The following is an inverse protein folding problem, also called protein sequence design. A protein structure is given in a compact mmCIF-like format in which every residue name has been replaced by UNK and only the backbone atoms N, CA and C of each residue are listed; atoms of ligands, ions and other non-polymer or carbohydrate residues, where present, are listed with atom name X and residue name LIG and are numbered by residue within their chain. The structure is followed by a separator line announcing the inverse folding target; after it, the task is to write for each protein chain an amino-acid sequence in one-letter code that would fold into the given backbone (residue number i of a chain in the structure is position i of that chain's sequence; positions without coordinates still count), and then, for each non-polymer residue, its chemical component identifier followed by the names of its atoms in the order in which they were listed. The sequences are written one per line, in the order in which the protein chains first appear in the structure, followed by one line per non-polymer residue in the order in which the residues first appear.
data_IF_300567491030
#
_entry.id   IF_300567491030
#
_cell.length_a   1.000
_cell.length_b   1.000
_cell.length_c   1.000
_cell.angle_alpha   90.00
_cell.angle_beta   90.00
_cell.angle_gamma   90.00
#
_symmetry.space_group_name_H-M   'P 1'
#
loop_
_entity.id
_entity.type
_entity.pdbx_description
1 polymer ?
#
# COMPACT_ATOMS: atom_id res chain seq x y z
N UNK A 1 -19.88 -24.18 -5.81
CA UNK A 1 -19.62 -23.13 -6.71
C UNK A 1 -18.53 -22.84 -6.93
N UNK A 2 -17.45 -23.01 -7.64
CA UNK A 2 -15.93 -22.23 -7.65
C UNK A 2 -16.13 -20.94 -7.81
N UNK A 3 -15.96 -20.20 -6.82
CA UNK A 3 -15.82 -18.50 -6.64
C UNK A 3 -14.64 -18.41 -7.98
N UNK A 4 -15.17 -17.17 -8.50
CA UNK A 4 -14.56 -16.29 -9.51
C UNK A 4 -14.98 -15.04 -9.61
N UNK A 5 -14.45 -14.46 -9.26
CA UNK A 5 -14.42 -13.20 -9.02
C UNK A 5 -13.91 -11.87 -9.77
N UNK A 6 -12.43 -12.32 -10.66
CA UNK A 6 -11.91 -11.79 -11.59
C UNK A 6 -10.93 -12.78 -12.33
N UNK A 7 -11.04 -12.60 -13.72
CA UNK A 7 -9.69 -12.89 -14.62
C UNK A 7 -8.72 -11.84 -15.36
N UNK A 8 -7.95 -12.33 -14.68
CA UNK A 8 -6.59 -11.32 -14.67
C UNK A 8 -5.47 -12.19 -15.83
N UNK A 9 -5.47 -11.48 -17.00
CA UNK A 9 -4.51 -12.40 -17.67
C UNK A 9 -4.01 -10.94 -18.80
N UNK A 10 -2.92 -9.96 -18.25
CA UNK A 10 -2.76 -8.84 -19.01
C UNK A 10 -1.64 -9.36 -20.58
N UNK A 11 -1.76 -8.57 -21.68
CA UNK A 11 -0.70 -9.34 -22.77
C UNK A 11 1.39 -9.06 -22.19
N UNK A 12 1.81 -9.21 -22.54
CA UNK A 12 3.58 -9.42 -22.49
C UNK A 12 3.60 -8.16 -22.72
N UNK A 13 2.70 -7.49 -23.94
CA UNK A 13 2.82 -6.54 -24.27
C UNK A 13 2.78 -4.66 -23.39
N UNK A 14 1.45 -5.44 -23.24
CA UNK A 14 1.00 -4.83 -21.86
C UNK A 14 1.76 -4.62 -20.51
N UNK A 15 2.17 -5.92 -19.95
CA UNK A 15 2.96 -5.96 -18.98
C UNK A 15 3.99 -4.95 -19.35
N UNK A 16 4.86 -5.01 -20.14
CA UNK A 16 5.98 -4.07 -21.01
C UNK A 16 5.67 -2.49 -20.85
N UNK A 17 4.65 -2.15 -20.70
CA UNK A 17 4.01 -0.50 -21.45
C UNK A 17 4.06 -0.48 -19.67
N UNK A 18 3.26 -0.70 -18.59
CA UNK A 18 3.08 -1.28 -16.98
C UNK A 18 4.84 -0.89 -16.82
N UNK A 19 5.27 -1.54 -16.73
CA UNK A 19 6.78 -1.79 -16.46
C UNK A 19 7.65 -0.06 -17.08
N UNK A 20 7.32 0.03 -18.40
CA UNK A 20 7.88 1.24 -18.50
C UNK A 20 7.17 2.63 -18.10
N UNK A 21 6.34 2.34 -18.07
CA UNK A 21 5.36 3.44 -16.98
C UNK A 21 5.72 3.89 -15.44
N UNK A 22 5.72 2.83 -15.22
CA UNK A 22 6.56 2.89 -13.86
C UNK A 22 7.87 3.43 -13.57
N UNK A 23 9.03 2.94 -14.43
CA UNK A 23 10.09 3.73 -15.01
C UNK A 23 10.08 5.02 -14.97
N UNK A 24 9.23 5.25 -15.82
CA UNK A 24 9.21 6.99 -16.11
C UNK A 24 8.67 7.60 -14.87
N UNK A 25 7.55 7.09 -14.02
CA UNK A 25 7.22 8.03 -12.38
C UNK A 25 8.64 7.88 -11.81
N UNK A 26 9.45 6.71 -11.78
CA UNK A 26 10.40 6.73 -11.09
C UNK A 26 11.65 7.72 -11.39
N UNK A 27 11.90 7.74 -12.38
CA UNK A 27 12.90 9.02 -13.27
C UNK A 27 12.60 10.33 -12.84
N UNK A 28 11.11 10.44 -13.36
CA UNK A 28 10.63 11.81 -13.34
C UNK A 28 10.29 12.27 -11.40
N UNK A 29 10.39 11.50 -10.88
CA UNK A 29 10.12 11.60 -8.82
C UNK A 29 11.57 11.52 -7.91
N UNK A 30 12.40 11.76 -8.95
CA UNK A 30 13.68 10.97 -7.73
C UNK A 30 13.77 12.27 -6.76
N UNK A 31 13.00 13.54 -6.75
CA UNK A 31 13.39 14.66 -6.18
C UNK A 31 12.44 14.17 -4.92
N UNK A 32 11.95 12.96 -4.82
CA UNK A 32 11.05 12.94 -3.36
C UNK A 32 11.18 11.86 -2.49
N UNK A 33 11.53 12.10 -1.25
CA UNK A 33 11.95 11.40 -0.14
C UNK A 33 11.01 10.72 0.37
N UNK A 34 11.75 9.22 0.66
CA UNK A 34 11.27 8.44 1.84
C UNK A 34 11.50 8.59 3.40
N UNK A 35 9.98 8.71 4.18
CA UNK A 35 10.23 9.27 5.49
C UNK A 35 9.93 7.44 6.25
N UNK A 36 10.87 7.51 7.20
CA UNK A 36 10.92 6.74 8.27
C UNK A 36 9.80 6.66 9.28
N UNK A 37 9.76 5.51 9.90
CA UNK A 37 8.77 5.45 10.86
C UNK A 37 8.94 6.55 12.00
N UNK A 38 9.43 6.55 12.38
CA UNK A 38 10.41 7.63 13.51
C UNK A 38 10.45 9.13 12.99
N UNK A 39 10.30 9.66 11.96
CA UNK A 39 10.30 10.59 11.14
C UNK A 39 8.67 11.29 11.00
N UNK A 40 8.16 10.12 10.42
CA UNK A 40 6.64 10.10 10.25
C UNK A 40 5.84 10.33 11.78
N UNK A 41 6.15 9.57 12.91
CA UNK A 41 5.46 10.01 14.67
C UNK A 41 6.30 11.25 15.05
N UNK A 42 7.02 11.93 14.62
CA UNK A 42 7.24 13.09 15.29
C UNK A 42 7.28 14.20 14.68
N UNK A 43 6.60 14.18 12.70
CA UNK A 43 6.35 15.48 12.28
C UNK A 43 4.91 16.10 12.46
N UNK A 44 4.79 17.26 12.21
CA UNK A 44 3.73 18.49 12.44
C UNK A 44 2.74 17.52 11.37
N UNK A 45 1.14 17.18 11.20
CA UNK A 45 0.54 16.64 10.38
C UNK A 45 -0.61 17.59 10.04
N UNK A 46 -0.26 18.01 8.75
CA UNK A 46 -1.32 18.29 7.86
C UNK A 46 -2.52 17.82 8.02
N UNK A 47 -3.64 17.48 8.07
CA UNK A 47 -4.83 17.41 7.73
C UNK A 47 -5.57 18.65 7.02
N UNK A 48 -7.05 18.47 6.32
CA UNK A 48 -7.60 18.85 5.90
C UNK A 48 -7.72 20.63 6.45
N UNK A 49 -7.81 20.63 7.56
CA UNK A 49 -8.51 21.48 8.45
C UNK A 49 -6.93 22.80 8.66
N UNK A 50 -5.99 21.98 9.10
CA UNK A 50 -4.48 22.59 9.31
C UNK A 50 -3.90 23.24 7.38
N UNK A 51 -4.65 22.68 6.53
CA UNK A 51 -4.05 23.26 4.96
C UNK A 51 -4.76 24.21 5.00
N UNK A 52 -5.88 24.45 5.28
CA UNK A 52 -7.04 25.72 5.05
C UNK A 52 -6.30 26.84 5.69
N UNK A 53 -5.91 26.60 6.87
CA UNK A 53 -5.15 27.70 7.25
C UNK A 53 -3.62 27.55 6.94
N UNK A 54 -2.46 27.09 6.41
CA UNK A 54 -1.63 26.95 5.87
C UNK A 54 -1.26 27.77 4.59
N UNK A 55 -2.79 27.50 3.63
CA UNK A 55 -2.98 28.06 2.53
C UNK A 55 -3.53 30.15 3.13
N UNK A 56 -4.26 30.30 3.69
CA UNK A 56 -4.02 31.72 4.55
C UNK A 56 -3.76 32.14 5.10
N UNK A 57 -2.18 31.53 5.86
CA UNK A 57 -1.01 31.93 6.25
C UNK A 57 -0.42 32.12 5.01
N UNK A 58 -0.22 31.71 4.04
CA UNK A 58 0.80 32.18 3.41
C UNK A 58 0.22 33.50 2.35
N UNK A 59 -0.78 33.40 2.19
CA UNK A 59 -1.69 34.21 1.52
C UNK A 59 -1.10 35.69 2.59
N UNK A 60 -1.87 35.69 3.68
CA UNK A 60 -1.50 36.69 4.37
C UNK A 60 -0.17 37.10 4.74
N UNK A 61 0.74 36.20 5.05
CA UNK A 61 2.51 36.47 5.45
C UNK A 61 3.16 37.20 3.66
N UNK A 62 2.51 36.82 2.66
CA UNK A 62 2.91 36.97 1.56
C UNK A 62 2.57 38.61 1.08
N UNK A 63 1.12 38.86 1.60
CA UNK A 63 0.94 40.57 1.89
C UNK A 63 1.63 41.29 2.92
N UNK A 64 2.17 40.95 3.92
CA UNK A 64 2.33 41.48 5.03
C UNK A 64 3.79 40.84 5.61
N UNK A 65 4.78 40.93 4.25
CA UNK A 65 6.20 40.28 4.59
C UNK A 65 7.27 41.58 5.76
N UNK A 66 6.56 42.50 5.99
CA UNK A 66 7.08 43.33 7.26
C UNK A 66 6.78 42.72 8.63
N UNK A 67 5.84 41.91 8.82
CA UNK A 67 5.69 41.43 10.32
C UNK A 67 6.70 40.23 10.22
N UNK A 68 7.46 39.59 9.38
CA UNK A 68 8.12 38.67 9.66
C UNK A 68 9.27 38.89 9.84
N UNK A 69 10.14 38.28 10.48
CA UNK A 69 11.62 38.38 11.22
C UNK A 69 12.86 37.64 9.77
N UNK A 70 13.48 38.53 9.79
CA UNK A 70 14.72 38.14 8.63
C UNK A 70 14.97 37.26 8.45
N UNK A 71 14.71 36.23 9.41
CA UNK A 71 15.51 35.06 9.23
C UNK A 71 14.30 33.80 9.16
N UNK A 72 12.62 34.38 8.78
CA UNK A 72 12.05 33.21 8.26
C UNK A 72 11.95 33.33 6.65
N UNK A 73 12.21 32.42 6.38
CA UNK A 73 12.09 31.69 4.67
C UNK A 73 10.28 31.62 4.09
N UNK A 74 10.08 32.78 3.58
CA UNK A 74 8.70 33.27 3.55
C UNK A 74 9.11 32.14 1.73
N UNK A 75 9.92 32.65 0.94
CA UNK A 75 9.98 31.57 -0.15
C UNK A 75 9.92 30.25 -0.17
N UNK A 76 10.53 29.52 0.97
CA UNK A 76 10.05 28.38 0.70
C UNK A 76 8.97 27.84 1.57
N UNK A 77 8.04 28.72 2.08
CA UNK A 77 6.84 28.38 2.31
C UNK A 77 6.13 28.53 1.28
N UNK A 78 6.17 29.22 0.34
CA UNK A 78 5.37 29.20 -0.88
C UNK A 78 5.92 28.14 -1.84
N UNK A 79 7.01 27.84 -1.97
CA UNK A 79 7.60 26.59 -2.70
C UNK A 79 6.92 25.43 -2.14
N UNK A 80 7.02 25.30 -0.84
CA UNK A 80 6.36 23.98 -0.33
C UNK A 80 4.55 23.98 -0.45
N UNK A 81 4.11 24.60 -0.52
CA UNK A 81 2.68 24.75 -1.33
C UNK A 81 2.54 24.47 -2.63
N UNK A 82 3.59 25.38 -3.34
CA UNK A 82 2.86 25.32 -4.67
C UNK A 82 3.53 23.62 -4.91
N UNK A 83 4.44 22.88 -4.58
CA UNK A 83 5.03 21.46 -4.74
C UNK A 83 4.07 20.21 -3.99
N UNK A 84 3.14 20.85 -2.99
CA UNK A 84 2.12 19.99 -2.33
C UNK A 84 1.08 20.06 -3.08
N UNK A 85 0.58 21.43 -3.89
CA UNK A 85 -0.15 21.36 -4.91
C UNK A 85 -0.12 20.42 -6.03
N UNK A 86 1.06 20.67 -6.43
CA UNK A 86 1.48 19.91 -7.94
C UNK A 86 1.37 18.04 -7.69
N UNK A 87 2.02 17.60 -6.31
CA UNK A 87 1.99 16.41 -6.22
C UNK A 87 0.28 15.99 -5.78
N UNK A 88 -0.77 16.59 -5.13
CA UNK A 88 -2.12 16.47 -5.08
C UNK A 88 -2.56 15.46 -5.77
N UNK A 89 -2.78 15.92 -7.36
CA UNK A 89 -3.53 15.45 -8.47
C UNK A 89 -2.83 14.16 -8.72
N UNK A 90 -1.49 14.14 -8.42
CA UNK A 90 -1.37 12.41 -9.06
C UNK A 90 -1.14 11.38 -7.73
N UNK A 91 -1.11 12.27 -6.74
CA UNK A 91 -1.31 11.11 -5.76
C UNK A 91 -2.42 10.47 -5.82
N UNK A 92 -3.44 11.12 -5.70
CA UNK A 92 -4.61 10.87 -5.76
C UNK A 92 -4.94 9.89 -7.08
N UNK A 93 -4.60 9.80 -8.45
CA UNK A 93 -4.46 8.86 -8.84
C UNK A 93 -3.34 7.44 -8.98
N UNK A 94 -2.80 7.59 -8.37
CA UNK A 94 -1.83 6.35 -7.90
C UNK A 94 -2.78 5.64 -6.89
N UNK A 95 -3.04 6.43 -5.54
CA UNK A 95 -3.92 5.69 -4.85
C UNK A 95 -5.34 4.84 -4.94
N UNK A 96 -6.08 5.47 -6.24
CA UNK A 96 -7.22 5.00 -6.64
C UNK A 96 -6.96 3.95 -7.19
N UNK A 97 -5.65 3.95 -8.31
CA UNK A 97 -4.82 2.91 -9.28
C UNK A 97 -4.20 1.78 -8.18
N UNK A 98 -3.59 1.84 -7.34
CA UNK A 98 -3.26 0.98 -5.98
C UNK A 98 -4.46 0.42 -5.25
N UNK A 99 -5.54 0.86 -4.93
CA UNK A 99 -6.50 0.44 -4.51
C UNK A 99 -7.51 -0.43 -5.49
N UNK A 100 -7.53 -0.52 -6.58
CA UNK A 100 -8.26 -1.09 -7.59
C UNK A 100 -6.95 -2.52 -7.63
N UNK A 101 -5.94 -2.52 -7.69
CA UNK A 101 -4.96 -3.03 -7.83
C UNK A 101 -4.90 -4.21 -6.31
N UNK A 102 -4.93 -3.73 -5.05
CA UNK A 102 -5.11 -4.39 -3.66
C UNK A 102 -6.22 -5.07 -4.05
N UNK A 103 -7.24 -4.38 -4.62
CA UNK A 103 -9.14 -5.35 -4.16
C UNK A 103 -8.89 -6.64 -5.57
N UNK A 104 -8.28 -6.28 -6.78
CA UNK A 104 -8.02 -7.25 -7.79
C UNK A 104 -6.98 -8.64 -7.34
N UNK A 105 -6.02 -7.80 -6.28
CA UNK A 105 -5.27 -9.29 -5.54
C UNK A 105 -5.86 -9.71 -4.93
N UNK A 106 -6.74 -9.12 -4.05
CA UNK A 106 -7.89 -9.71 -2.90
C UNK A 106 -8.82 -10.96 -3.12
N UNK A 107 -9.60 -10.33 -4.69
CA UNK A 107 -10.52 -10.51 -5.49
C UNK A 107 -10.04 -12.36 -5.64
N UNK A 108 -8.44 -12.40 -6.29
CA UNK A 108 -8.13 -13.25 -6.71
C UNK A 108 -7.05 -14.57 -5.90
N UNK A 109 -7.28 -13.73 -5.31
CA UNK A 109 -6.65 -14.58 -3.60
C UNK A 109 -7.87 -15.50 -2.85
N UNK A 110 -8.62 -15.18 -3.25
CA UNK A 110 -10.19 -15.55 -2.23
C UNK A 110 -10.49 -16.84 -3.44
N UNK A 111 -10.80 -16.15 -4.89
CA UNK A 111 -10.75 -17.59 -5.50
C UNK A 111 -9.81 -18.80 -5.25
N UNK A 112 -8.30 -18.04 -5.82
CA UNK A 112 -7.15 -19.11 -5.26
C UNK A 112 -7.86 -20.03 -3.96
N UNK A 113 -7.78 -19.32 -3.05
CA UNK A 113 -8.23 -19.95 -1.68
C UNK A 113 -9.10 -21.15 -1.25
N UNK A 114 -10.87 -20.42 -2.38
CA UNK A 114 -11.84 -21.59 -2.29
C UNK A 114 -11.61 -22.61 -3.34
N UNK A 115 -11.09 -22.23 -4.35
CA UNK A 115 -10.78 -23.65 -5.17
C UNK A 115 -9.58 -24.52 -4.57
N UNK A 116 -8.84 -23.85 -3.90
CA UNK A 116 -7.51 -24.85 -3.38
C UNK A 116 -8.31 -25.23 -2.03
N UNK A 117 -9.30 -25.33 -1.24
CA UNK A 117 -10.08 -25.95 -0.23
C UNK A 117 -11.15 -26.79 -1.26
N UNK A 118 -11.60 -26.76 -2.05
CA UNK A 118 -12.49 -27.64 -2.48
C UNK A 118 -11.77 -29.01 -3.16
N UNK A 119 -10.52 -28.05 -3.81
CA UNK A 119 -9.77 -29.26 -4.15
C UNK A 119 -8.77 -30.09 -3.66
N UNK A 120 -8.68 -29.60 -1.98
CA UNK A 120 -8.11 -30.85 -0.73
C UNK A 120 -9.25 -31.53 -0.44
N UNK A 121 -11.11 -31.06 -0.45
CA UNK A 121 -11.62 -32.35 0.20
C UNK A 121 -11.56 -33.10 -1.05
N UNK A 122 -11.82 -32.43 -2.32
CA UNK A 122 -11.30 -33.94 -3.04
C UNK A 122 -10.42 -34.63 -3.10
N UNK A 123 -9.45 -34.46 -3.28
CA UNK A 123 -8.45 -35.31 -2.33
C UNK A 123 -8.37 -35.91 -0.69
N UNK A 124 -8.78 -35.02 -0.25
CA UNK A 124 -9.28 -36.22 1.19
C UNK A 124 -10.08 -37.61 0.85
N UNK A 125 -11.02 -37.24 -0.29
CA UNK A 125 -12.27 -38.06 -0.24
C UNK A 125 -11.58 -39.66 -1.74
N UNK A 126 -11.22 -38.98 -2.97
CA UNK A 126 -10.68 -39.46 -3.79
C UNK A 126 -9.44 -39.75 -3.49
N UNK A 127 -8.61 -39.33 -3.03
CA UNK A 127 -7.23 -39.69 -2.92
C UNK A 127 -6.74 -40.91 -2.19
N UNK A 128 -7.81 -41.55 -1.51
CA UNK A 128 -7.35 -42.94 -0.86
C UNK A 128 -7.16 -44.23 -2.02
N UNK A 129 -5.75 -44.36 -1.77
CA UNK A 129 -5.20 -45.44 -2.66
C UNK A 129 -4.94 -45.33 -3.50
N UNK A 130 -4.58 -43.79 -4.10
CA UNK A 130 -4.11 -43.48 -5.17
C UNK A 130 -2.75 -42.90 -5.13
N UNK A 131 -1.72 -43.07 -4.27
CA UNK A 131 -0.73 -43.05 -3.79
C UNK A 131 -0.33 -41.60 -3.32
N UNK A 132 -1.53 -40.57 -3.47
CA UNK A 132 -1.30 -39.72 -3.19
C UNK A 132 -1.30 -38.64 -1.25
N UNK A 133 -0.92 -39.80 -0.59
CA UNK A 133 -1.00 -39.66 0.60
C UNK A 133 -0.03 -38.73 1.08
N UNK A 134 1.38 -38.62 0.61
CA UNK A 134 2.35 -37.89 0.81
C UNK A 134 1.91 -36.40 0.63
N UNK A 135 1.06 -35.86 -0.46
CA UNK A 135 0.80 -34.65 -1.16
C UNK A 135 -0.66 -34.30 -0.04
N UNK A 136 -1.53 -34.93 0.19
CA UNK A 136 -2.39 -34.68 1.41
C UNK A 136 -1.90 -34.03 2.54
N UNK A 137 -1.02 -35.05 3.04
CA UNK A 137 0.13 -34.62 4.73
C UNK A 137 0.68 -32.97 4.19
N UNK A 138 1.38 -32.68 2.89
CA UNK A 138 1.84 -31.25 2.84
C UNK A 138 0.86 -30.68 2.83
N UNK A 139 -0.06 -30.25 2.15
CA UNK A 139 -1.48 -29.73 2.56
C UNK A 139 -2.25 -29.82 3.63
N UNK A 140 -2.40 -30.41 4.62
CA UNK A 140 -2.59 -30.82 5.56
C UNK A 140 -2.16 -29.91 6.95
N UNK A 141 -0.80 -29.81 6.26
CA UNK A 141 0.12 -28.73 7.30
C UNK A 141 -0.43 -27.52 7.77
N UNK A 142 -1.37 -26.94 6.61
CA UNK A 142 -1.92 -25.60 6.92
C UNK A 142 -2.88 -25.71 8.12
N UNK A 143 -3.56 -26.85 8.43
CA UNK A 143 -4.48 -26.54 9.69
C UNK A 143 -3.80 -27.43 10.95
N UNK A 144 -2.57 -27.48 10.38
CA UNK A 144 -1.94 -28.16 11.68
C UNK A 144 -1.24 -27.09 12.65
N UNK A 145 -1.23 -25.53 12.60
CA UNK A 145 -0.74 -24.78 13.46
C UNK A 145 -1.62 -24.43 13.93
N UNK A 146 -2.07 -24.60 15.26
CA UNK A 146 -3.18 -23.64 16.30
C UNK A 146 -2.49 -22.82 16.95
N UNK A 147 -2.73 -21.88 17.49
CA UNK A 147 -2.34 -20.24 17.95
C UNK A 147 -1.28 -20.65 18.66
N UNK A 148 -0.53 -19.34 18.45
CA UNK A 148 1.14 -19.14 18.46
C UNK A 148 0.85 -18.73 20.08
N UNK A 149 1.44 -19.71 21.40
CA UNK A 149 1.53 -19.10 22.67
C UNK A 149 2.64 -17.57 22.64
N UNK A 150 1.92 -16.81 22.92
CA UNK A 150 2.49 -15.81 23.33
C UNK A 150 3.39 -15.80 24.64
N UNK A 151 4.52 -16.10 24.50
CA UNK A 151 5.69 -16.17 25.22
C UNK A 151 5.24 -15.21 26.01
N UNK A 152 4.81 -15.14 27.60
CA UNK A 152 5.12 -13.88 28.52
C UNK A 152 6.56 -13.80 28.94
N UNK A 153 7.16 -12.86 28.56
CA UNK A 153 8.49 -12.37 29.26
C UNK A 153 7.85 -12.36 30.64
N UNK A 154 8.52 -13.30 31.47
CA UNK A 154 8.44 -12.80 32.94
C UNK A 154 9.94 -11.72 33.11
N UNK A 155 8.91 -10.78 33.93
CA UNK A 155 10.08 -9.70 34.05
C UNK A 155 10.88 -10.37 35.42
N UNK A 156 12.41 -9.87 35.28
CA UNK A 156 13.29 -11.05 36.15
C UNK A 156 13.70 -9.96 36.81
N UNK A 157 14.00 -9.51 38.25
CA UNK A 157 14.32 -9.27 39.24
C UNK A 157 15.77 -8.50 39.00
#
# INVERSE_FOLDING_TARGET
MSQNLISFQPSATDLTAIDGALKTLEEKLVGLIGLSVEQRSTLMKMGDKSEAFCRQAVELLSNNPGVLPANFNLQEMRRDLVGFDTLRPRLARVEKLLERMQDSQLAMGSDLMTAALEGYTYLKVAGKGEGLESARRTLSARFSRGPRKTVEEVPGE
#
